data_IF_978956881453
#
_entry.id   IF_978956881453
#
_cell.length_a   1.000
_cell.length_b   1.000
_cell.length_c   1.000
_cell.angle_alpha   90.00
_cell.angle_beta   90.00
_cell.angle_gamma   90.00
#
_symmetry.space_group_name_H-M   'P 1'
#
loop_
_entity.id
_entity.type
_entity.pdbx_description
1 polymer ?
#
# COMPACT_ATOMS: atom_id res chain seq x y z
N UNK A 1 7.31 2.88 -12.64
CA UNK A 1 7.22 3.52 -12.56
C UNK A 1 6.34 4.24 -14.31
N UNK A 2 6.65 3.81 -15.43
CA UNK A 2 6.08 4.04 -16.59
C UNK A 2 4.88 2.98 -16.68
N UNK A 3 4.77 2.00 -16.49
CA UNK A 3 3.01 1.23 -16.19
C UNK A 3 2.53 2.41 -15.80
N UNK A 4 2.45 2.63 -14.28
CA UNK A 4 0.89 3.31 -13.70
C UNK A 4 1.00 4.64 -14.24
N UNK A 5 1.83 5.05 -14.89
CA UNK A 5 2.18 6.60 -15.66
C UNK A 5 1.54 6.35 -17.05
N UNK A 6 1.52 5.26 -17.88
CA UNK A 6 0.90 5.56 -19.07
C UNK A 6 -0.68 4.99 -18.72
N UNK A 7 -0.75 4.52 -17.61
CA UNK A 7 -2.25 4.12 -17.10
C UNK A 7 -2.94 5.33 -16.83
N UNK A 8 -2.59 6.12 -15.88
CA UNK A 8 -3.27 7.51 -15.64
C UNK A 8 -2.77 8.29 -17.14
N UNK A 9 -2.28 8.21 -17.72
CA UNK A 9 -1.89 9.23 -19.00
C UNK A 9 -3.45 8.83 -19.63
N UNK A 10 -3.31 7.53 -20.05
CA UNK A 10 -4.47 6.91 -20.75
C UNK A 10 -6.40 7.09 -20.22
N UNK A 11 -6.17 6.86 -19.33
CA UNK A 11 -7.56 7.24 -18.83
C UNK A 11 -8.19 8.67 -18.79
N UNK A 12 -7.36 9.46 -18.86
CA UNK A 12 -7.34 10.89 -18.29
C UNK A 12 -7.64 11.58 -19.91
N UNK A 13 -6.55 10.59 -20.87
CA UNK A 13 -6.79 11.03 -22.04
C UNK A 13 -8.68 10.55 -22.97
N UNK A 14 -8.81 9.52 -22.71
CA UNK A 14 -9.99 8.74 -22.66
C UNK A 14 -11.50 9.52 -22.09
N UNK A 15 -10.95 10.15 -20.76
CA UNK A 15 -11.53 11.00 -20.04
C UNK A 15 -11.88 12.65 -21.16
N UNK A 16 -10.96 13.18 -21.11
CA UNK A 16 -11.17 14.23 -21.96
C UNK A 16 -11.29 13.73 -23.65
N UNK A 17 -11.42 12.86 -24.24
CA UNK A 17 -12.00 12.29 -25.63
C UNK A 17 -13.65 12.11 -25.14
N UNK A 18 -13.84 12.46 -24.84
CA UNK A 18 -16.02 12.38 -24.51
C UNK A 18 -16.25 11.41 -23.46
N UNK A 19 -15.49 10.81 -22.80
CA UNK A 19 -15.72 9.56 -21.84
C UNK A 19 -16.32 10.27 -20.65
N UNK A 20 -15.81 11.82 -20.51
CA UNK A 20 -16.13 12.21 -19.43
C UNK A 20 -17.82 12.80 -19.71
N UNK A 21 -18.24 12.90 -20.61
CA UNK A 21 -19.92 12.86 -20.50
C UNK A 21 -20.28 12.07 -20.52
N UNK A 22 -20.52 10.21 -20.68
CA UNK A 22 -21.01 9.29 -19.84
C UNK A 22 -20.67 9.27 -18.97
N UNK A 23 -21.93 9.58 -17.82
CA UNK A 23 -22.54 9.32 -16.27
C UNK A 23 -21.69 7.78 -16.12
N UNK A 24 -21.79 6.76 -16.56
CA UNK A 24 -21.43 5.63 -16.11
C UNK A 24 -19.97 5.09 -15.93
N UNK A 25 -19.20 5.62 -17.28
CA UNK A 25 -18.06 5.73 -17.56
C UNK A 25 -16.86 6.30 -16.45
N UNK A 26 -17.52 7.58 -16.57
CA UNK A 26 -16.56 9.16 -16.02
C UNK A 26 -16.40 8.32 -14.67
N UNK A 27 -16.82 7.83 -13.73
CA UNK A 27 -16.51 7.63 -11.74
C UNK A 27 -15.74 6.46 -12.28
N UNK A 28 -15.58 5.58 -13.13
CA UNK A 28 -14.96 4.45 -13.13
C UNK A 28 -13.53 4.87 -13.70
N UNK A 29 -13.56 5.55 -14.57
CA UNK A 29 -12.24 5.97 -15.24
C UNK A 29 -11.24 6.72 -14.43
N UNK A 30 -12.19 7.65 -13.90
CA UNK A 30 -11.27 8.51 -12.45
C UNK A 30 -10.95 7.91 -11.56
N UNK A 31 -11.28 6.57 -10.93
CA UNK A 31 -11.01 5.76 -10.01
C UNK A 31 -9.78 5.17 -10.59
N UNK A 32 -9.73 4.54 -11.62
CA UNK A 32 -8.84 4.15 -12.56
C UNK A 32 -7.33 4.76 -12.60
N UNK A 33 -7.48 6.52 -12.78
CA UNK A 33 -6.20 6.68 -12.66
C UNK A 33 -5.77 7.33 -11.34
N UNK A 34 -6.74 7.48 -10.46
CA UNK A 34 -6.34 7.50 -9.09
C UNK A 34 -6.04 6.51 -8.79
N UNK A 35 -6.36 4.99 -8.56
CA UNK A 35 -5.36 4.41 -8.24
C UNK A 35 -4.00 4.15 -9.06
N UNK A 36 -3.88 4.86 -10.37
CA UNK A 36 -2.77 4.65 -11.12
C UNK A 36 -1.62 5.66 -10.70
N UNK A 37 -2.33 6.82 -9.82
CA UNK A 37 -1.58 7.71 -8.94
C UNK A 37 -1.48 7.31 -7.67
N UNK A 38 -1.96 6.90 -6.61
CA UNK A 38 -1.75 6.21 -5.46
C UNK A 38 -0.44 5.13 -6.10
N UNK A 39 -0.45 4.32 -6.90
CA UNK A 39 0.38 3.17 -7.39
C UNK A 39 1.88 3.89 -7.48
N UNK A 40 1.88 5.47 -7.99
CA UNK A 40 2.73 6.33 -8.27
C UNK A 40 3.76 6.30 -6.75
N UNK A 41 2.95 7.08 -6.02
CA UNK A 41 3.41 7.22 -4.62
C UNK A 41 3.64 6.14 -4.28
N UNK A 42 3.16 5.12 -3.78
CA UNK A 42 4.04 4.15 -3.23
C UNK A 42 5.16 3.38 -4.29
N UNK A 43 5.57 3.40 -5.25
CA UNK A 43 6.87 3.50 -6.30
C UNK A 43 7.87 4.31 -5.66
N UNK A 44 7.42 5.85 -5.75
CA UNK A 44 8.08 6.50 -4.89
C UNK A 44 8.89 6.51 -3.72
N UNK A 45 7.55 6.04 -2.78
CA UNK A 45 8.37 5.85 -1.17
C UNK A 45 9.14 4.86 -1.26
N UNK A 46 8.91 3.45 -1.56
CA UNK A 46 9.61 2.57 -1.84
C UNK A 46 11.39 2.98 -2.38
N UNK A 47 11.71 3.70 -3.60
CA UNK A 47 12.43 4.65 -3.50
C UNK A 47 13.25 5.55 -2.91
N UNK A 48 12.80 6.12 -2.06
CA UNK A 48 13.40 6.88 -1.02
C UNK A 48 13.54 6.01 -0.34
N UNK A 49 12.94 4.89 0.17
CA UNK A 49 13.06 4.11 1.07
C UNK A 49 14.72 3.43 0.99
N UNK A 50 14.75 2.46 0.29
CA UNK A 50 15.71 1.89 -0.98
C UNK A 50 17.06 3.31 -0.70
N UNK A 51 17.32 4.43 -1.11
CA UNK A 51 17.85 5.46 -1.13
C UNK A 51 18.71 5.38 0.09
N UNK A 52 18.06 5.94 1.02
CA UNK A 52 18.30 6.08 2.42
C UNK A 52 18.73 4.83 3.26
N UNK A 53 17.84 3.71 3.08
CA UNK A 53 18.83 2.14 2.92
C UNK A 53 20.41 1.98 2.49
N UNK A 54 20.38 2.52 0.86
CA UNK A 54 21.97 2.83 0.31
C UNK A 54 22.83 3.87 0.91
N UNK A 55 22.18 4.66 1.13
CA UNK A 55 23.12 5.90 1.83
C UNK A 55 23.75 5.71 3.12
N UNK A 56 22.92 4.72 3.96
CA UNK A 56 23.40 4.72 5.10
C UNK A 56 23.19 5.76 6.34
N UNK A 57 21.91 6.43 5.16
CA UNK A 57 21.65 8.03 5.96
C UNK A 57 19.94 7.50 7.36
N UNK A 58 20.24 6.33 7.50
CA UNK A 58 19.38 5.84 8.76
C UNK A 58 19.66 6.06 10.06
N UNK A 59 19.19 7.19 10.21
CA UNK A 59 19.09 7.14 12.07
C UNK A 59 18.27 6.17 13.00
N UNK A 60 18.60 4.51 13.28
CA UNK A 60 17.63 3.62 13.97
C UNK A 60 17.86 4.09 15.58
N UNK A 61 16.80 4.09 15.94
CA UNK A 61 16.57 4.53 16.93
C UNK A 61 15.89 2.98 17.74
N UNK A 62 16.98 2.92 18.45
CA UNK A 62 16.91 1.55 19.25
C UNK A 62 16.12 1.64 20.42
N UNK A 63 15.17 0.85 20.65
CA UNK A 63 14.65 0.77 22.32
C UNK A 63 13.55 -0.33 22.42
N UNK A 64 13.76 -0.45 23.61
CA UNK A 64 12.62 -1.73 24.37
C UNK A 64 11.06 -1.30 23.75
N UNK A 65 10.86 -2.72 23.80
CA UNK A 65 8.96 -2.51 22.97
C UNK A 65 9.12 -4.16 23.29
N UNK A 66 7.32 -4.57 23.32
CA UNK A 66 6.62 -5.64 23.33
C UNK A 66 6.58 -6.01 22.33
N UNK A 67 7.23 -6.97 21.51
CA UNK A 67 7.11 -8.08 20.11
C UNK A 67 5.68 -8.55 19.97
N UNK A 68 4.88 -9.35 20.83
CA UNK A 68 3.82 -9.60 20.93
C UNK A 68 2.39 -8.77 20.77
N UNK A 69 2.68 -7.60 21.24
CA UNK A 69 1.98 -6.26 21.35
C UNK A 69 2.02 -5.73 19.93
N UNK A 70 3.42 -5.57 19.33
CA UNK A 70 3.05 -5.13 18.05
C UNK A 70 2.38 -6.63 16.70
N UNK A 71 2.85 -7.89 16.81
CA UNK A 71 2.67 -8.55 16.50
C UNK A 71 0.68 -8.43 16.29
N UNK A 72 0.63 -8.41 17.44
CA UNK A 72 -1.20 -7.96 17.72
C UNK A 72 -1.85 -7.08 16.72
N UNK A 73 -0.94 -6.09 16.71
CA UNK A 73 -1.80 -4.73 16.28
C UNK A 73 -1.59 -4.97 14.39
N UNK A 74 -0.18 -5.45 14.57
CA UNK A 74 -0.11 -6.12 12.77
C UNK A 74 -0.94 -7.16 12.24
N UNK A 75 -1.60 -7.89 13.01
CA UNK A 75 -2.75 -9.17 12.69
C UNK A 75 -4.17 -8.49 12.71
N UNK A 76 -4.58 -7.21 13.44
CA UNK A 76 -5.57 -6.48 13.32
C UNK A 76 -5.93 -5.71 12.23
N UNK A 77 -4.63 -4.56 12.12
CA UNK A 77 -4.13 -4.20 10.18
C UNK A 77 -4.60 -4.99 9.26
N UNK A 78 -3.86 -6.30 9.27
CA UNK A 78 -4.05 -7.64 8.18
C UNK A 78 -5.62 -8.39 8.31
N UNK A 79 -6.24 -7.93 9.11
CA UNK A 79 -7.74 -8.72 9.24
C UNK A 79 -8.84 -8.36 8.39
N UNK A 80 -9.19 -7.47 7.87
CA UNK A 80 -10.05 -7.11 7.09
C UNK A 80 -9.70 -7.69 5.58
N UNK A 81 -8.63 -7.48 5.52
CA UNK A 81 -7.75 -8.20 4.37
C UNK A 81 -7.64 -9.39 3.62
N UNK A 82 -7.39 -10.33 4.80
CA UNK A 82 -7.29 -11.55 4.99
C UNK A 82 -8.78 -12.13 5.07
N UNK A 83 -9.52 -11.70 5.81
CA UNK A 83 -11.03 -12.00 5.10
C UNK A 83 -11.62 -11.84 4.13
N UNK A 84 -11.13 -10.92 3.55
CA UNK A 84 -11.91 -10.23 1.66
C UNK A 84 -10.84 -11.76 0.98
N UNK A 85 -10.15 -12.16 1.63
CA UNK A 85 -9.18 -13.17 0.72
C UNK A 85 -9.19 -14.63 1.26
N UNK A 86 -10.21 -14.92 2.22
CA UNK A 86 -10.31 -16.25 3.06
C UNK A 86 -8.96 -16.69 3.16
N UNK A 87 -7.96 -15.77 3.24
CA UNK A 87 -6.85 -16.28 4.65
C UNK A 87 -7.24 -16.16 5.94
N UNK A 88 -6.56 -17.16 6.38
CA UNK A 88 -6.32 -17.31 8.16
C UNK A 88 -4.59 -16.49 8.38
N UNK A 89 -4.52 -16.03 9.27
CA UNK A 89 -3.49 -15.64 10.18
C UNK A 89 -3.24 -16.12 11.38
N UNK A 90 -2.24 -17.19 11.66
CA UNK A 90 -2.08 -17.82 12.72
C UNK A 90 -0.86 -17.43 13.54
N UNK A 91 -0.33 -16.70 14.68
CA UNK A 91 0.61 -16.73 15.28
C UNK A 91 0.19 -17.41 16.42
N UNK A 92 1.64 -18.29 16.80
CA UNK A 92 2.05 -19.10 17.47
C UNK A 92 3.53 -19.05 18.38
N UNK A 93 2.86 -18.95 19.67
CA UNK A 93 3.79 -18.11 20.35
C UNK A 93 3.89 -19.48 21.23
N UNK A 94 5.29 -19.94 20.77
CA UNK A 94 5.51 -21.73 22.07
C UNK A 94 6.15 -21.07 23.11
N UNK A 95 6.84 -19.65 23.53
CA UNK A 95 7.41 -19.77 25.09
C UNK A 95 7.60 -18.25 25.12
N UNK A 96 6.55 -17.92 25.82
CA UNK A 96 6.32 -16.35 26.91
C UNK A 96 5.67 -16.61 28.12
N UNK A 97 7.43 -17.02 28.95
CA UNK A 97 6.58 -17.39 30.45
C UNK A 97 6.39 -15.81 30.62
N UNK A 98 4.48 -15.62 31.26
CA UNK A 98 4.68 -14.28 32.00
C UNK A 98 5.13 -14.35 32.96
N UNK A 99 5.72 -13.24 33.62
CA UNK A 99 6.49 -13.30 34.67
C UNK A 99 5.00 -13.00 35.91
#
# INVERSE_FOLDING_TARGET
LKTPLFTVQGYVSTLLDGAMDDKNIRKKYLKRAEKGVERLIYIVEDLDMITKLESGDLDLLMTDFDIVELIENVFDLLEMKADKKKIKLAFESKNIKSL
#
